data_IF_896179488981
#
_entry.id   IF_896179488981
#
_cell.length_a   1.000
_cell.length_b   1.000
_cell.length_c   1.000
_cell.angle_alpha   90.00
_cell.angle_beta   90.00
_cell.angle_gamma   90.00
#
_symmetry.space_group_name_H-M   'P 1'
#
loop_
_entity.id
_entity.type
_entity.pdbx_description
1 polymer ?
#
# COMPACT_ATOMS: atom_id res chain seq x y z
N UNK A 1 10.70 -1.20 23.88
CA UNK A 1 11.26 -1.84 22.89
C UNK A 1 9.98 -3.34 22.65
N UNK A 2 8.68 -3.30 21.89
CA UNK A 2 8.32 -4.66 21.58
C UNK A 2 8.84 -5.88 21.08
N UNK A 3 8.83 -7.50 21.89
CA UNK A 3 9.30 -8.21 21.41
C UNK A 3 8.79 -9.33 20.85
N UNK A 4 8.91 -9.46 19.97
CA UNK A 4 7.90 -10.96 19.50
C UNK A 4 6.95 -10.45 18.08
N UNK A 5 6.64 -11.44 17.21
CA UNK A 5 5.69 -11.40 16.34
C UNK A 5 4.34 -11.34 16.24
N UNK A 6 3.35 -10.01 15.60
CA UNK A 6 2.27 -10.11 16.11
C UNK A 6 1.65 -11.41 15.49
N UNK A 7 0.61 -11.61 16.07
CA UNK A 7 -0.02 -13.20 15.38
C UNK A 7 -1.25 -12.27 14.40
N UNK A 8 -1.93 -13.35 13.55
CA UNK A 8 -2.72 -12.73 12.66
C UNK A 8 -3.72 -12.24 12.83
N UNK A 9 -4.18 -12.67 14.15
CA UNK A 9 -5.59 -12.22 14.42
C UNK A 9 -5.14 -11.28 15.65
N UNK A 10 -4.02 -10.19 15.78
CA UNK A 10 -4.07 -9.03 16.53
C UNK A 10 -4.85 -8.02 15.78
N UNK A 11 -5.20 -7.51 17.12
CA UNK A 11 -6.03 -6.28 16.98
C UNK A 11 -4.85 -5.03 16.65
N UNK A 12 -3.73 -5.29 16.44
CA UNK A 12 -2.82 -4.83 15.97
C UNK A 12 -3.37 -4.03 14.54
N UNK A 13 -3.73 -5.11 13.38
CA UNK A 13 -4.11 -4.74 12.45
C UNK A 13 -5.14 -4.00 12.28
N UNK A 14 -5.67 -3.85 13.16
CA UNK A 14 -7.61 -3.24 12.58
C UNK A 14 -7.51 -1.75 13.51
N UNK A 15 -6.23 -1.41 13.79
CA UNK A 15 -5.93 -0.16 13.95
C UNK A 15 -5.83 0.94 13.15
N UNK A 16 -6.62 2.34 12.91
CA UNK A 16 -6.69 2.95 12.11
C UNK A 16 -5.42 3.33 11.13
N UNK A 17 -4.50 3.33 11.84
CA UNK A 17 -3.49 4.05 11.66
C UNK A 17 -2.19 3.50 11.73
N UNK A 18 -1.17 2.94 11.37
CA UNK A 18 0.33 1.75 11.63
C UNK A 18 0.77 2.49 11.17
N UNK A 19 2.01 2.99 11.61
CA UNK A 19 3.35 3.39 11.30
C UNK A 19 4.78 2.64 12.27
N UNK A 20 5.26 1.79 11.08
CA UNK A 20 6.15 1.19 12.15
C UNK A 20 7.95 1.27 11.25
N UNK A 21 8.55 1.87 12.09
CA UNK A 21 10.21 1.76 11.87
C UNK A 21 11.09 0.45 12.10
N UNK A 22 11.83 0.60 11.01
CA UNK A 22 12.33 -0.68 11.23
C UNK A 22 11.59 -2.04 11.00
N UNK A 23 10.38 -2.08 10.30
CA UNK A 23 9.71 -3.81 9.97
C UNK A 23 10.09 -4.22 9.65
N UNK A 24 11.52 -5.08 9.04
CA UNK A 24 12.48 -6.12 8.27
C UNK A 24 11.29 -6.80 7.72
N UNK A 25 10.61 -7.76 8.19
CA UNK A 25 10.10 -9.18 8.41
C UNK A 25 8.83 -9.03 8.45
N UNK A 26 8.42 -8.13 9.47
CA UNK A 26 7.05 -7.34 9.96
C UNK A 26 6.14 -6.87 8.62
N UNK A 27 6.77 -6.80 7.79
CA UNK A 27 6.32 -6.12 6.56
C UNK A 27 5.16 -7.01 5.89
N UNK A 28 5.67 -8.13 5.37
CA UNK A 28 4.85 -9.27 5.29
C UNK A 28 3.80 -9.68 6.22
N UNK A 29 3.92 -9.75 7.12
CA UNK A 29 2.89 -9.62 8.05
C UNK A 29 1.49 -9.07 7.93
N UNK A 30 2.23 -7.43 8.02
CA UNK A 30 1.76 -6.22 7.62
C UNK A 30 0.58 -6.25 6.34
N UNK A 31 1.36 -6.60 5.59
CA UNK A 31 0.43 -6.43 4.30
C UNK A 31 -0.67 -7.84 3.91
N UNK A 32 -0.03 -8.74 4.78
CA UNK A 32 -1.12 -10.06 4.80
C UNK A 32 -2.57 -9.40 5.82
N UNK A 33 -1.98 -8.85 6.81
CA UNK A 33 -3.45 -8.58 7.94
C UNK A 33 -4.10 -7.68 7.85
N UNK A 34 -3.08 -6.49 7.56
CA UNK A 34 -3.66 -5.20 8.21
C UNK A 34 -5.15 -4.76 7.42
N UNK A 35 -6.17 -4.34 8.03
CA UNK A 35 -7.81 -3.99 7.84
C UNK A 35 -7.54 -2.24 8.37
N UNK A 36 -7.03 -2.02 8.59
CA UNK A 36 -6.99 -0.04 8.95
C UNK A 36 -6.92 0.25 7.76
N UNK A 37 -6.92 2.15 7.61
CA UNK A 37 -6.68 2.89 6.80
C UNK A 37 -5.38 3.35 6.25
N UNK A 38 -4.45 3.76 7.35
CA UNK A 38 -3.12 4.17 6.73
C UNK A 38 -2.10 3.19 7.27
N UNK A 39 -1.16 2.60 5.99
CA UNK A 39 0.08 1.54 6.02
C UNK A 39 1.29 2.37 6.55
N UNK A 40 2.06 2.90 6.75
CA UNK A 40 3.34 3.41 6.63
C UNK A 40 4.31 2.15 7.14
N UNK A 41 5.38 2.30 6.42
CA UNK A 41 6.78 1.11 6.86
C UNK A 41 8.04 1.64 6.17
N UNK A 42 8.49 1.57 7.00
CA UNK A 42 10.08 1.86 6.76
C UNK A 42 11.59 0.97 7.32
N UNK A 43 12.04 0.70 6.28
CA UNK A 43 13.35 0.03 6.19
C UNK A 43 12.65 -1.53 6.45
N UNK A 44 11.87 -1.78 5.27
CA UNK A 44 10.93 -3.06 5.10
C UNK A 44 11.98 -3.88 4.26
N UNK A 45 12.01 -5.46 5.06
CA UNK A 45 12.33 -6.67 4.07
C UNK A 45 10.96 -7.27 3.48
N UNK A 46 10.21 -7.30 2.43
CA UNK A 46 9.36 -8.20 1.35
C UNK A 46 9.28 -8.62 0.64
N UNK A 47 9.30 -9.20 -0.34
CA UNK A 47 9.29 -9.90 -1.83
C UNK A 47 8.23 -9.44 -2.61
N UNK A 48 8.78 -9.23 -3.57
CA UNK A 48 7.75 -8.90 -4.78
C UNK A 48 6.68 -9.49 -4.94
N UNK A 49 6.82 -10.93 -4.03
CA UNK A 49 5.31 -11.79 -4.17
C UNK A 49 4.27 -11.31 -2.88
N UNK A 50 4.88 -10.79 -1.90
CA UNK A 50 3.73 -9.73 -0.95
C UNK A 50 3.05 -8.65 -1.70
N UNK A 51 3.76 -7.89 -2.51
CA UNK A 51 3.30 -6.68 -3.09
C UNK A 51 1.97 -7.17 -4.15
N UNK A 52 2.43 -8.61 -4.68
CA UNK A 52 1.37 -9.09 -5.69
C UNK A 52 0.34 -9.52 -4.91
N UNK A 53 0.69 -10.19 -4.44
CA UNK A 53 -0.92 -10.50 -3.28
C UNK A 53 -1.74 -9.90 -2.63
N UNK A 54 -1.02 -8.61 -2.14
CA UNK A 54 -2.11 -7.98 -1.42
C UNK A 54 -2.48 -6.88 -2.82
N UNK A 55 -1.89 -6.77 -3.80
CA UNK A 55 -2.88 -5.87 -4.83
C UNK A 55 -3.80 -7.03 -5.39
N UNK A 56 -3.65 -8.42 -5.58
CA UNK A 56 -4.86 -9.23 -5.66
C UNK A 56 -6.17 -9.43 -5.19
N UNK A 57 -5.78 -9.68 -3.58
CA UNK A 57 -6.71 -9.50 -3.11
C UNK A 57 -7.38 -8.20 -2.56
N UNK A 58 -6.35 -6.23 -3.08
CA UNK A 58 -7.55 -5.52 -2.69
C UNK A 58 -8.42 -5.83 -4.08
N UNK A 59 -7.69 -6.18 -5.08
CA UNK A 59 -8.17 -6.03 -6.78
C UNK A 59 -9.55 -7.05 -6.63
N UNK A 60 -9.55 -7.66 -6.12
CA UNK A 60 -10.49 -9.30 -5.94
C UNK A 60 -11.79 -8.59 -5.06
N UNK A 61 -11.65 -7.79 -4.55
CA UNK A 61 -12.22 -7.04 -2.68
C UNK A 61 -12.57 -8.31 -1.99
N UNK A 62 -11.42 -9.08 -2.48
CA UNK A 62 -10.86 -10.27 -0.92
C UNK A 62 -10.86 -9.58 0.28
N UNK A 63 -9.84 -8.72 0.17
CA UNK A 63 -9.29 -8.52 1.08
C UNK A 63 -8.87 -6.96 1.55
N UNK A 64 -8.44 -6.02 2.61
CA UNK A 64 -8.00 -4.53 2.62
C UNK A 64 -8.83 -3.73 1.66
N UNK A 65 -10.11 -3.78 2.30
CA UNK A 65 -11.17 -3.24 1.97
C UNK A 65 -10.95 -1.52 2.18
N UNK A 66 -10.47 -0.90 3.50
CA UNK A 66 -10.42 -0.78 4.33
C UNK A 66 -9.31 0.35 4.32
N UNK A 67 -8.42 -0.13 3.17
CA UNK A 67 -7.42 0.58 3.63
C UNK A 67 -7.82 1.96 2.17
N UNK A 68 -7.16 3.13 3.04
CA UNK A 68 -6.59 4.04 1.92
C UNK A 68 -5.18 4.46 1.32
N UNK A 69 -4.47 3.96 2.42
CA UNK A 69 -2.75 4.67 1.81
C UNK A 69 -2.49 3.14 2.47
N UNK A 70 -1.28 3.01 1.40
CA UNK A 70 -0.15 1.90 1.75
C UNK A 70 1.15 2.69 1.55
N UNK A 71 2.11 2.85 2.37
CA UNK A 71 3.75 3.49 1.91
C UNK A 71 4.90 2.41 2.68
N UNK A 72 5.50 1.88 1.53
CA UNK A 72 6.55 1.17 1.70
C UNK A 72 7.89 1.48 1.59
N UNK A 73 9.21 1.51 2.14
CA UNK A 73 10.23 1.88 1.91
C UNK A 73 11.45 0.84 2.11
N UNK A 74 12.36 0.08 1.27
CA UNK A 74 13.38 -0.57 1.53
C UNK A 74 14.59 0.16 2.27
N UNK A 75 15.49 -0.32 2.64
CA UNK A 75 17.06 0.07 2.87
C UNK A 75 17.72 -0.29 1.98
N UNK A 76 17.09 -1.55 1.16
CA UNK A 76 18.25 -2.31 0.37
C UNK A 76 17.84 -2.13 -1.05
N UNK A 77 18.36 -1.65 -1.83
CA UNK A 77 18.65 -1.37 -3.17
C UNK A 77 18.25 -2.64 -3.80
N UNK A 78 17.39 -2.19 -5.19
CA UNK A 78 17.00 -3.29 -5.65
C UNK A 78 15.93 -4.66 -4.90
N UNK A 79 15.14 -4.53 -3.62
CA UNK A 79 14.75 -4.87 -3.14
C UNK A 79 13.29 -5.15 -3.95
N UNK A 80 12.67 -4.46 -4.52
CA UNK A 80 11.61 -4.59 -5.31
C UNK A 80 11.90 -4.72 -7.29
N UNK A 81 11.20 -5.60 -7.76
CA UNK A 81 11.12 -5.37 -9.58
C UNK A 81 9.96 -4.89 -10.05
N UNK A 82 10.18 -3.63 -10.18
CA UNK A 82 8.48 -3.05 -10.70
C UNK A 82 8.13 -3.53 -11.99
N UNK A 83 8.87 -4.56 -12.89
CA UNK A 83 7.98 -4.79 -14.18
C UNK A 83 7.76 -6.24 -13.68
N UNK A 84 8.54 -6.96 -12.96
CA UNK A 84 7.82 -8.29 -12.56
C UNK A 84 6.48 -7.87 -11.44
N UNK A 85 6.24 -6.80 -11.20
CA UNK A 85 5.37 -6.77 -10.28
C UNK A 85 3.97 -6.32 -11.46
N UNK A 86 4.39 -5.37 -11.45
CA UNK A 86 3.37 -4.46 -12.92
C UNK A 86 2.95 -5.69 -13.81
N UNK A 87 3.50 -6.11 -14.76
CA UNK A 87 3.17 -7.58 -15.42
C UNK A 87 2.13 -8.50 -15.18
N UNK A 88 1.45 -8.30 -13.86
CA UNK A 88 0.55 -9.32 -13.13
C UNK A 88 -0.65 -8.67 -13.46
N UNK A 89 -0.69 -7.60 -13.86
CA UNK A 89 -2.16 -6.78 -13.49
C UNK A 89 -2.47 -5.73 -14.87
N UNK A 90 -3.61 -6.10 -15.07
CA UNK A 90 -4.18 -5.05 -16.25
C UNK A 90 -4.29 -3.47 -15.34
N UNK A 91 -3.46 -2.69 -15.73
CA UNK A 91 -3.10 -1.08 -15.37
C UNK A 91 -3.44 -0.23 -16.57
N UNK A 92 -4.07 1.10 -16.05
CA UNK A 92 -4.72 2.24 -16.82
C UNK A 92 -3.42 3.28 -16.44
N UNK A 93 -2.56 4.23 -17.22
CA UNK A 93 -2.02 5.44 -16.91
C UNK A 93 -3.05 6.45 -16.58
N UNK A 94 -2.69 7.56 -15.82
CA UNK A 94 -3.43 8.81 -15.16
C UNK A 94 -4.17 9.10 -16.47
N UNK A 95 -5.37 9.16 -15.96
CA UNK A 95 -6.57 10.10 -16.79
C UNK A 95 -7.22 11.05 -15.83
N UNK A 96 -7.30 12.42 -16.19
CA UNK A 96 -7.57 13.70 -15.68
C UNK A 96 -9.40 13.90 -15.36
N UNK A 97 -9.52 12.65 -16.09
CA UNK A 97 -11.37 12.84 -16.25
C UNK A 97 -12.02 11.56 -15.17
N UNK A 98 -11.06 10.95 -14.72
CA UNK A 98 -11.26 9.61 -13.50
C UNK A 98 -11.10 9.73 -12.23
N UNK A 99 -9.74 10.44 -12.40
CA UNK A 99 -9.20 11.28 -10.46
C UNK A 99 -8.08 12.46 -11.04
N UNK A 100 -8.24 13.19 -9.83
CA UNK A 100 -7.08 14.00 -9.53
C UNK A 100 -5.49 13.73 -9.77
N UNK A 101 -4.86 14.47 -10.45
CA UNK A 101 -3.42 14.26 -10.40
C UNK A 101 -2.97 14.22 -9.01
N UNK A 102 -3.30 14.85 -7.91
CA UNK A 102 -3.02 14.58 -6.71
C UNK A 102 -3.62 13.98 -5.66
N UNK A 103 -3.02 13.12 -5.01
CA UNK A 103 -3.89 12.59 -4.08
C UNK A 103 -3.56 13.27 -2.74
N UNK A 104 -5.09 13.73 -1.96
CA UNK A 104 -5.25 14.39 -0.92
C UNK A 104 -5.54 13.75 0.20
N UNK A 105 -4.53 13.33 1.36
CA UNK A 105 -5.09 12.35 2.06
C UNK A 105 -5.93 13.28 3.15
N UNK A 106 -7.04 12.18 3.76
CA UNK A 106 -7.94 12.74 4.94
C UNK A 106 -7.16 12.69 5.76
N UNK A 107 -7.22 14.21 7.11
CA UNK A 107 -6.42 13.97 8.19
C UNK A 107 -6.18 12.59 9.01
N UNK A 108 -5.07 12.15 8.92
CA UNK A 108 -4.86 11.25 9.41
C UNK A 108 -4.45 11.64 11.60
N UNK A 109 -4.37 10.32 11.77
CA UNK A 109 -4.07 11.00 13.32
C UNK A 109 -2.57 11.57 13.67
N UNK A 110 -1.67 10.98 12.56
CA UNK A 110 -0.37 11.70 12.28
C UNK A 110 0.05 12.58 11.21
N UNK A 111 0.63 13.71 11.27
CA UNK A 111 1.40 14.65 10.52
C UNK A 111 1.75 14.16 9.25
N UNK A 112 2.04 12.75 9.23
CA UNK A 112 2.63 11.94 7.71
C UNK A 112 2.21 12.61 6.64
N UNK A 113 0.80 12.53 6.81
CA UNK A 113 0.10 12.51 5.89
C UNK A 113 -0.76 13.78 4.95
N UNK A 114 -0.01 15.17 5.92
CA UNK A 114 -0.31 16.20 5.51
C UNK A 114 0.23 17.05 3.85
N UNK A 115 1.20 16.30 3.36
CA UNK A 115 1.81 16.53 2.24
C UNK A 115 0.79 15.79 1.01
N UNK A 116 0.51 17.07 0.02
CA UNK A 116 -0.25 15.98 -1.16
C UNK A 116 0.72 15.19 -1.94
N UNK A 117 0.32 13.68 -2.94
CA UNK A 117 1.20 12.93 -3.27
C UNK A 117 0.95 13.03 -5.33
N UNK A 118 2.51 13.33 -5.49
CA UNK A 118 1.61 13.82 -7.16
C UNK A 118 1.76 12.31 -7.82
N UNK A 119 0.18 11.93 -8.65
CA UNK A 119 -0.17 10.69 -9.09
C UNK A 119 0.12 10.65 -10.74
N UNK A 120 0.74 11.76 -11.18
CA UNK A 120 0.95 11.51 -12.42
C UNK A 120 1.46 10.24 -12.75
N UNK A 121 2.44 9.97 -12.17
CA UNK A 121 3.14 8.80 -13.41
C UNK A 121 2.56 7.41 -12.77
N UNK A 122 1.60 7.22 -11.48
CA UNK A 122 1.01 5.99 -10.67
C UNK A 122 -0.11 5.23 -12.33
N UNK A 123 0.19 4.20 -12.02
CA UNK A 123 -0.64 3.12 -12.35
C UNK A 123 -1.86 2.73 -11.46
N UNK A 124 -3.18 2.77 -12.52
CA UNK A 124 -4.18 2.82 -11.90
C UNK A 124 -5.10 1.48 -11.99
N UNK A 125 -5.67 0.75 -10.95
CA UNK A 125 -6.23 -0.47 -10.47
C UNK A 125 -7.77 -0.83 -10.69
N UNK A 126 -8.69 -1.32 -10.57
CA UNK A 126 -9.89 -0.98 -10.35
C UNK A 126 -10.48 -2.02 -9.41
N UNK A 127 -11.12 -2.33 -8.18
CA UNK A 127 -11.57 -3.22 -7.37
C UNK A 127 -12.52 -3.77 -7.92
N UNK A 128 -12.65 -5.30 -8.27
CA UNK A 128 -13.98 -5.68 -8.85
C UNK A 128 -15.53 -5.76 -8.21
N UNK A 129 -15.57 -5.17 -6.85
CA UNK A 129 -16.61 -5.74 -6.06
C UNK A 129 -16.99 -4.60 -6.31
N UNK A 130 -16.78 -3.38 -6.15
CA UNK A 130 -17.10 -1.73 -6.09
C UNK A 130 -16.91 -0.52 -7.18
N UNK A 131 -16.23 -1.12 -7.64
CA UNK A 131 -15.18 0.05 -8.61
C UNK A 131 -14.66 1.00 -8.45
N UNK A 132 -13.93 0.49 -6.66
CA UNK A 132 -13.00 1.34 -6.42
C UNK A 132 -11.82 1.70 -6.63
N UNK A 133 -11.40 2.53 -7.73
CA UNK A 133 -9.90 2.96 -7.83
C UNK A 133 -9.09 3.22 -6.85
N UNK A 134 -8.07 3.08 -7.26
CA UNK A 134 -6.57 2.99 -6.92
C UNK A 134 -5.48 3.35 -7.79
N UNK A 135 -4.22 3.94 -7.77
CA UNK A 135 -3.44 3.78 -7.84
C UNK A 135 -2.39 3.73 -7.03
N UNK A 136 -1.10 3.16 -7.83
CA UNK A 136 0.11 2.51 -7.08
C UNK A 136 1.33 2.87 -8.01
N UNK A 137 2.66 3.01 -6.93
CA UNK A 137 3.34 3.42 -8.01
C UNK A 137 4.93 1.95 -7.18
N UNK A 138 5.46 1.84 -8.06
CA UNK A 138 6.45 0.71 -7.34
C UNK A 138 7.59 1.41 -8.09
N UNK A 139 8.97 1.59 -6.92
CA UNK A 139 10.20 1.63 -7.58
C UNK A 139 10.95 0.12 -7.19
N UNK A 140 12.79 0.20 -7.52
CA UNK A 140 13.23 -0.43 -6.65
C UNK A 140 13.57 -0.65 -5.09
N UNK A 141 13.18 0.31 -4.41
CA UNK A 141 12.93 0.90 -3.12
C UNK A 141 11.72 1.56 -2.47
N UNK A 142 11.03 1.59 -3.00
CA UNK A 142 9.31 2.00 -2.75
C UNK A 142 7.99 1.37 -3.66
N UNK A 143 6.91 1.12 -2.69
CA UNK A 143 5.60 1.27 -2.90
C UNK A 143 5.03 2.06 -2.06
N UNK A 144 4.25 2.65 -3.08
CA UNK A 144 2.94 3.12 -2.75
C UNK A 144 1.81 2.81 -3.67
N UNK A 145 0.50 3.06 -2.89
CA UNK A 145 -1.17 2.52 -2.97
C UNK A 145 -1.90 3.62 -2.61
N UNK A 146 -2.91 3.89 -3.06
CA UNK A 146 -3.30 5.24 -2.38
C UNK A 146 -4.90 4.69 -3.14
N UNK A 147 -5.86 4.82 -2.71
CA UNK A 147 -7.28 4.50 -3.32
C UNK A 147 -8.39 5.92 -3.07
N UNK A 148 -9.17 6.16 -4.44
CA UNK A 148 -9.33 7.68 -4.41
C UNK A 148 -11.00 7.44 -4.04
N UNK A 149 -11.41 8.39 -3.12
CA UNK A 149 -12.46 8.14 -2.76
C UNK A 149 -13.36 9.87 -3.27
#
# INVERSE_FOLDING_TARGET
>A
MIVGTPKPDSKLYEVGELIIWHSRQTATLCLQNFKGHYLRMRNTECHNTDLIEFLKKWISGEDHLNIEAVFLTSTIEMEFNPENIMVEFKTMRWDKKRRPREYVYKKGNSNVWETPTDCADFLDVERKTDGKLASFYVTHKSFTFLVWT
#
